data_IF_971646248717
#
_entry.id   IF_971646248717
#
_cell.length_a   1.000
_cell.length_b   1.000
_cell.length_c   1.000
_cell.angle_alpha   90.00
_cell.angle_beta   90.00
_cell.angle_gamma   90.00
#
_symmetry.space_group_name_H-M   'P 1'
#
loop_
_entity.id
_entity.type
_entity.pdbx_description
1 polymer ?
#
# COMPACT_ATOMS: atom_id res chain seq x y z
N UNK A 1 -15.95 12.28 9.65
CA UNK A 1 -15.00 12.37 11.01
C UNK A 1 -13.92 12.53 10.37
N UNK A 2 -12.86 12.91 11.75
CA UNK A 2 -11.21 13.48 11.69
C UNK A 2 -10.64 13.01 11.65
N UNK A 3 -9.09 13.02 10.83
CA UNK A 3 -8.35 11.52 10.90
C UNK A 3 -7.82 11.72 12.25
N UNK A 4 -7.68 12.25 12.88
CA UNK A 4 -7.01 12.80 14.53
C UNK A 4 -8.08 11.63 15.08
N UNK A 5 -9.12 11.39 15.30
CA UNK A 5 -10.38 10.59 15.83
C UNK A 5 -9.48 8.94 15.78
N UNK A 6 -9.54 8.82 14.44
CA UNK A 6 -8.73 6.86 13.75
C UNK A 6 -7.75 6.98 14.68
N UNK A 7 -6.78 8.56 14.34
CA UNK A 7 -5.16 7.74 14.86
C UNK A 7 -5.69 7.29 16.36
N UNK A 8 -6.58 8.57 17.13
CA UNK A 8 -6.34 8.22 18.32
C UNK A 8 -6.86 6.60 18.71
N UNK A 9 -8.22 5.81 18.20
CA UNK A 9 -7.98 4.41 18.11
C UNK A 9 -7.21 3.68 18.31
N UNK A 10 -5.96 3.71 17.40
CA UNK A 10 -5.20 2.96 16.61
C UNK A 10 -4.14 3.39 17.92
N UNK A 11 -4.07 4.13 18.75
CA UNK A 11 -2.83 4.39 19.76
C UNK A 11 -2.43 3.21 20.37
N UNK A 12 -3.53 2.12 20.58
CA UNK A 12 -3.47 0.82 21.19
C UNK A 12 -2.75 0.13 20.77
N UNK A 13 -2.19 -0.14 18.90
CA UNK A 13 -1.70 -1.02 18.47
C UNK A 13 -0.70 -0.45 17.80
N UNK A 14 -0.78 0.99 17.39
CA UNK A 14 0.49 1.18 17.09
C UNK A 14 1.26 1.62 17.87
N UNK A 15 0.89 2.04 18.98
CA UNK A 15 1.95 2.39 20.30
C UNK A 15 1.91 4.08 20.29
N UNK A 16 2.96 4.69 20.82
CA UNK A 16 2.72 6.20 20.50
C UNK A 16 2.70 6.75 19.55
N UNK A 17 1.97 7.55 18.84
CA UNK A 17 1.48 8.44 17.82
C UNK A 17 2.15 9.98 18.17
N UNK A 18 2.80 10.31 17.30
CA UNK A 18 3.30 11.49 16.96
C UNK A 18 2.76 12.36 16.18
N UNK A 19 1.91 13.52 16.59
CA UNK A 19 1.46 14.28 15.30
C UNK A 19 2.31 15.48 15.00
N UNK A 20 2.38 15.38 13.75
CA UNK A 20 3.23 16.77 13.06
C UNK A 20 2.37 17.46 11.93
N UNK A 21 2.87 18.74 11.97
CA UNK A 21 2.45 19.84 11.34
C UNK A 21 0.86 19.41 9.83
N UNK A 22 1.50 18.08 9.63
CA UNK A 22 1.10 17.61 8.10
C UNK A 22 1.00 16.22 7.93
N UNK A 23 1.30 15.58 9.25
CA UNK A 23 1.37 14.29 8.84
C UNK A 23 1.73 13.45 10.18
N UNK A 24 1.04 12.32 10.47
CA UNK A 24 1.14 11.78 12.04
C UNK A 24 2.44 10.32 11.96
N UNK A 25 3.69 9.78 12.76
CA UNK A 25 4.87 9.76 12.86
C UNK A 25 4.42 8.39 14.34
N UNK A 26 4.50 7.12 13.61
CA UNK A 26 4.04 6.13 14.66
C UNK A 26 5.58 4.88 14.24
N UNK A 27 5.07 3.34 14.89
CA UNK A 27 5.89 2.47 14.29
C UNK A 27 5.13 2.51 13.29
N UNK A 28 6.15 1.36 12.49
CA UNK A 28 5.63 0.37 11.41
C UNK A 28 5.14 -0.72 11.80
N UNK A 29 4.07 -1.39 11.63
CA UNK A 29 3.36 -2.53 12.24
C UNK A 29 4.40 -4.06 11.64
N UNK A 30 4.31 -3.19 10.19
CA UNK A 30 4.63 -4.87 9.32
C UNK A 30 6.83 -4.41 9.26
N UNK A 31 7.11 -3.86 9.53
CA UNK A 31 8.78 -4.15 10.08
C UNK A 31 9.58 -4.40 11.36
N UNK A 32 9.88 -5.07 11.84
CA UNK A 32 10.95 -5.42 12.77
C UNK A 32 11.72 -4.20 13.24
N UNK A 33 12.35 -3.76 11.96
CA UNK A 33 13.50 -2.41 12.87
C UNK A 33 12.52 -1.41 13.52
N UNK A 34 11.19 -1.21 14.10
CA UNK A 34 10.18 -0.48 14.72
C UNK A 34 10.14 -1.77 16.19
N UNK A 35 10.92 -2.99 16.44
CA UNK A 35 10.74 -3.20 17.30
C UNK A 35 12.25 -3.22 18.16
N UNK A 36 12.90 -3.03 17.17
CA UNK A 36 14.65 -2.87 18.07
C UNK A 36 15.26 -1.46 18.66
N UNK A 37 14.35 -0.31 17.84
CA UNK A 37 14.21 0.44 18.43
C UNK A 37 12.91 1.09 18.79
N UNK A 38 12.54 1.57 20.26
CA UNK A 38 11.41 1.84 20.32
C UNK A 38 11.07 3.82 20.32
N UNK A 39 12.17 3.88 20.27
CA UNK A 39 12.15 5.22 20.20
C UNK A 39 11.90 6.07 18.26
N UNK A 40 12.09 5.08 17.88
CA UNK A 40 12.05 5.91 16.28
C UNK A 40 10.55 5.33 15.36
N UNK A 41 10.00 6.56 14.94
CA UNK A 41 9.06 6.59 14.38
C UNK A 41 9.31 6.21 12.80
N UNK A 42 9.20 5.29 12.53
CA UNK A 42 9.56 4.80 11.24
C UNK A 42 8.30 4.98 10.15
N UNK A 43 6.71 4.97 10.48
CA UNK A 43 5.67 4.98 9.45
C UNK A 43 5.49 6.46 9.69
N UNK A 44 4.74 6.83 8.84
CA UNK A 44 4.35 7.84 8.54
C UNK A 44 2.80 7.77 8.05
N UNK A 45 2.13 8.66 8.41
CA UNK A 45 0.94 8.83 7.64
C UNK A 45 0.90 10.31 6.74
N UNK A 46 0.47 10.59 5.66
CA UNK A 46 0.44 11.59 5.18
C UNK A 46 -0.35 12.08 4.16
N UNK A 47 -1.08 13.40 4.32
CA UNK A 47 -2.06 13.57 3.44
C UNK A 47 -1.90 14.33 2.18
N UNK A 48 -2.10 13.73 1.14
CA UNK A 48 -1.51 14.19 -0.12
C UNK A 48 -3.19 13.92 -1.29
N UNK A 49 -3.32 15.17 -1.75
CA UNK A 49 -4.66 15.58 -2.34
C UNK A 49 -5.83 15.05 -2.09
N UNK A 50 -6.35 15.22 -0.39
CA UNK A 50 -7.18 15.12 -0.03
C UNK A 50 -7.65 13.33 0.34
N UNK A 51 -6.36 12.66 -0.01
CA UNK A 51 -6.14 11.04 0.65
C UNK A 51 -5.11 11.21 1.46
N UNK A 52 -5.83 10.18 2.82
CA UNK A 52 -4.28 9.68 3.47
C UNK A 52 -3.36 8.36 3.29
N UNK A 53 -2.39 8.70 3.49
CA UNK A 53 -1.21 7.59 2.45
C UNK A 53 0.20 7.06 3.79
N UNK A 54 -0.73 5.71 4.30
CA UNK A 54 0.62 5.00 5.09
C UNK A 54 2.03 4.93 4.27
N UNK A 55 3.09 5.37 4.70
CA UNK A 55 4.64 5.45 4.03
C UNK A 55 5.62 4.82 4.88
N UNK A 56 6.12 3.60 4.81
CA UNK A 56 7.39 3.66 5.83
C UNK A 56 8.52 3.29 5.35
N UNK A 57 9.78 4.22 5.69
CA UNK A 57 10.68 5.17 5.57
C UNK A 57 11.85 4.23 5.24
N UNK A 58 11.90 2.61 6.23
CA UNK A 58 12.40 1.64 6.24
C UNK A 58 12.04 0.52 5.36
N UNK A 59 10.66 -0.49 5.52
CA UNK A 59 10.39 -1.17 4.60
C UNK A 59 9.70 -0.39 3.51
N UNK A 60 10.05 0.64 2.56
CA UNK A 60 9.45 1.09 1.50
C UNK A 60 7.59 1.11 1.30
N UNK A 61 7.50 -0.12 2.17
CA UNK A 61 5.85 -0.29 2.12
C UNK A 61 5.08 1.24 2.25
N UNK A 62 4.02 1.47 1.02
CA UNK A 62 2.83 2.59 0.71
C UNK A 62 2.04 1.95 0.72
N UNK A 63 0.99 2.44 1.29
CA UNK A 63 -0.45 2.04 1.43
C UNK A 63 -1.28 2.85 1.23
N UNK A 64 -2.92 2.88 0.74
CA UNK A 64 -3.67 3.56 1.43
C UNK A 64 -4.01 4.15 2.56
N UNK A 65 -4.95 4.79 3.16
CA UNK A 65 -5.06 4.59 4.91
C UNK A 65 -6.33 3.53 4.87
N UNK A 66 -6.90 3.70 3.69
CA UNK A 66 -8.01 2.14 3.79
C UNK A 66 -7.38 1.04 3.82
N UNK A 67 -6.21 0.87 2.45
CA UNK A 67 -5.47 -0.69 2.83
C UNK A 67 -4.72 -0.79 4.49
N UNK A 68 -4.42 0.12 4.99
CA UNK A 68 -3.70 0.25 5.96
C UNK A 68 -4.77 -0.05 6.94
N UNK A 69 -5.45 0.05 7.68
CA UNK A 69 -6.49 0.38 8.34
C UNK A 69 -7.20 -0.95 8.25
N UNK A 70 -7.78 -1.77 7.13
CA UNK A 70 -7.98 -2.85 7.06
C UNK A 70 -7.01 -4.31 7.30
N UNK A 71 -5.89 -3.76 7.17
CA UNK A 71 -4.75 -4.82 7.70
C UNK A 71 -4.50 -4.62 9.04
N UNK A 72 -4.70 -3.91 9.69
CA UNK A 72 -4.93 -3.52 11.09
C UNK A 72 -5.57 -3.66 12.19
N UNK A 73 -7.18 -3.63 11.50
CA UNK A 73 -8.28 -4.08 12.29
C UNK A 73 -9.69 -3.66 11.43
N UNK A 74 -9.92 -5.30 10.82
CA UNK A 74 -11.39 -4.92 9.91
C UNK A 74 -12.35 -4.49 10.48
N UNK A 75 -12.81 -4.10 11.94
CA UNK A 75 -13.97 -3.84 12.59
C UNK A 75 -13.73 -2.40 12.54
N UNK A 76 -12.50 -1.85 12.87
CA UNK A 76 -12.59 -0.28 13.00
C UNK A 76 -12.32 0.04 11.34
N UNK A 77 -12.14 -1.02 10.30
CA UNK A 77 -12.27 -0.64 8.92
C UNK A 77 -13.95 -0.57 8.19
N UNK A 78 -14.66 -1.20 9.05
CA UNK A 78 -15.79 -1.55 8.50
C UNK A 78 -16.78 -0.24 8.97
N UNK A 79 -16.30 0.30 10.04
CA UNK A 79 -17.09 1.62 10.23
C UNK A 79 -16.48 2.57 9.91
N UNK A 80 -15.50 2.85 9.46
CA UNK A 80 -14.58 4.27 8.35
C UNK A 80 -15.14 3.92 7.08
N UNK A 81 -15.56 2.55 6.52
CA UNK A 81 -15.96 2.62 4.91
C UNK A 81 -17.74 3.19 5.07
N UNK A 82 -18.38 2.96 6.27
CA UNK A 82 -19.32 3.29 6.52
C UNK A 82 -19.65 4.43 6.35
N UNK A 83 -18.62 5.38 7.24
CA UNK A 83 -18.57 7.05 7.14
C UNK A 83 -18.48 7.78 5.81
N UNK A 84 -16.72 6.99 5.65
CA UNK A 84 -16.39 7.74 4.06
C UNK A 84 -17.42 7.60 2.65
N UNK A 85 -18.63 5.75 3.09
CA UNK A 85 -19.31 5.83 1.69
C UNK A 85 -20.72 5.31 1.89
N UNK A 86 -21.36 5.96 2.45
CA UNK A 86 -22.76 5.45 2.85
C UNK A 86 -23.76 4.90 2.00
N UNK A 87 -22.89 4.96 0.45
CA UNK A 87 -23.99 4.00 -0.51
C UNK A 87 -23.29 2.96 -0.59
N UNK A 88 -22.28 2.44 0.00
CA UNK A 88 -22.17 0.80 -0.45
C UNK A 88 -22.91 0.33 0.82
N UNK A 89 -23.62 0.47 1.43
CA UNK A 89 -24.70 -0.39 2.36
C UNK A 89 -25.65 -0.85 1.23
N UNK A 90 -25.68 -2.39 0.69
CA UNK A 90 -26.26 -2.90 0.22
C UNK A 90 -25.32 -4.04 -0.73
N UNK A 91 -24.36 -5.01 -0.45
CA UNK A 91 -24.77 -6.61 -1.14
C UNK A 91 -23.54 -6.93 -0.80
N UNK A 92 -22.64 -7.01 0.25
CA UNK A 92 -21.41 -8.06 0.81
C UNK A 92 -21.88 -8.78 1.86
N UNK A 93 -23.12 -8.81 2.40
CA UNK A 93 -23.22 -10.17 3.45
C UNK A 93 -23.66 -11.35 2.74
N UNK A 94 -23.31 -11.80 1.71
CA UNK A 94 -23.70 -12.80 0.84
C UNK A 94 -22.60 -13.28 -0.43
N UNK A 95 -21.12 -13.52 0.23
CA UNK A 95 -20.49 -14.84 -0.32
C UNK A 95 -19.53 -15.73 0.46
N UNK A 96 -19.59 -17.17 0.65
CA UNK A 96 -19.26 -17.89 1.69
C UNK A 96 -17.55 -17.98 1.62
N UNK A 97 -17.56 -18.33 2.16
CA UNK A 97 -15.86 -19.25 2.41
C UNK A 97 -15.76 -19.85 1.29
N UNK A 98 -14.65 -19.48 0.43
CA UNK A 98 -14.18 -20.77 -0.33
C UNK A 98 -12.60 -20.58 -0.21
N UNK A 99 -12.16 -22.13 0.36
CA UNK A 99 -10.99 -22.42 0.09
C UNK A 99 -10.82 -22.84 -0.89
N UNK A 100 -9.63 -21.99 -1.73
CA UNK A 100 -9.05 -22.38 -2.80
C UNK A 100 -7.76 -22.37 -2.76
N UNK A 101 -7.28 -23.99 -2.48
CA UNK A 101 -6.03 -24.73 -2.96
C UNK A 101 -5.34 -24.38 -4.43
N UNK A 102 -3.99 -24.44 -3.83
CA UNK A 102 -2.95 -24.58 -4.78
C UNK A 102 -3.07 -23.49 -6.02
N UNK A 103 -2.17 -22.50 -5.79
CA UNK A 103 -2.12 -21.90 -7.12
C UNK A 103 -0.76 -21.46 -7.43
N UNK A 104 0.42 -22.28 -8.19
CA UNK A 104 1.73 -22.21 -8.34
C UNK A 104 2.24 -20.49 -8.76
N UNK A 105 3.29 -20.18 -8.29
CA UNK A 105 3.65 -19.08 -8.34
C UNK A 105 4.21 -18.15 -9.69
N UNK A 106 3.58 -17.51 -10.14
CA UNK A 106 3.66 -16.91 -11.20
C UNK A 106 4.74 -15.34 -10.92
N UNK A 107 6.05 -15.42 -11.37
CA UNK A 107 6.75 -14.11 -10.87
C UNK A 107 6.42 -12.55 -11.48
N UNK A 108 5.39 -12.14 -10.41
CA UNK A 108 5.25 -10.65 -10.66
C UNK A 108 6.55 -9.52 -10.71
N UNK A 109 6.62 -10.16 -12.28
CA UNK A 109 7.95 -8.59 -13.01
C UNK A 109 7.56 -7.51 -13.07
N UNK A 110 7.51 -6.35 -12.29
CA UNK A 110 7.04 -4.78 -12.20
C UNK A 110 7.03 -4.68 -13.75
N UNK A 111 5.67 -3.79 -14.53
CA UNK A 111 5.43 -2.94 -15.80
C UNK A 111 5.60 -2.02 -15.12
N UNK A 112 6.73 -1.03 -16.09
CA UNK A 112 7.34 0.11 -15.89
C UNK A 112 6.33 1.29 -16.14
N UNK A 113 6.64 2.49 -15.25
CA UNK A 113 5.12 3.61 -15.94
C UNK A 113 5.88 4.33 -17.22
N UNK A 114 4.98 4.47 -18.12
CA UNK A 114 4.85 5.13 -18.98
C UNK A 114 5.02 4.31 -20.58
N UNK A 115 4.18 4.31 -21.42
CA UNK A 115 4.38 4.04 -22.82
C UNK A 115 3.63 3.33 -23.21
N UNK A 116 2.76 4.24 -24.55
CA UNK A 116 1.93 3.57 -25.33
C UNK A 116 0.21 2.17 -24.94
N UNK A 117 -0.87 3.28 -25.15
CA UNK A 117 -2.25 2.57 -24.92
C UNK A 117 -2.60 1.84 -25.50
N UNK A 118 -1.57 0.91 -26.09
CA UNK A 118 -1.53 -0.87 -26.42
C UNK A 118 -0.49 -1.46 -26.97
N UNK A 119 -0.66 -2.95 -26.73
CA UNK A 119 -0.20 -3.94 -26.60
C UNK A 119 0.74 -3.92 -27.44
N UNK A 120 -0.13 -3.82 -28.98
CA UNK A 120 -0.19 -4.01 -30.17
C UNK A 120 0.71 -2.90 -31.07
N UNK A 121 1.16 -1.80 -30.46
CA UNK A 121 1.64 -0.58 -30.85
C UNK A 121 3.17 -0.61 -30.33
N UNK A 122 3.12 -1.48 -29.23
CA UNK A 122 4.83 -2.17 -28.59
C UNK A 122 5.39 -2.97 -30.06
N UNK A 123 4.65 -4.00 -30.39
CA UNK A 123 5.25 -5.10 -31.47
C UNK A 123 6.04 -4.34 -32.52
N UNK A 124 5.28 -3.07 -32.81
CA UNK A 124 5.58 -2.87 -33.85
C UNK A 124 7.04 -1.94 -33.79
N UNK A 125 7.17 -1.28 -32.75
CA UNK A 125 8.56 -0.44 -32.70
C UNK A 125 9.82 -1.15 -32.63
N UNK A 126 9.73 -2.45 -31.98
CA UNK A 126 10.44 -3.45 -31.41
C UNK A 126 11.44 -3.75 -33.40
N UNK A 127 10.76 -2.98 -33.92
CA UNK A 127 11.83 -3.57 -35.53
C UNK A 127 12.27 -2.31 -36.35
N UNK A 128 12.17 -1.25 -35.11
CA UNK A 128 13.01 0.37 -35.62
C UNK A 128 13.74 0.81 -34.62
N UNK A 129 14.31 -0.31 -33.37
CA UNK A 129 15.15 -0.48 -31.86
C UNK A 129 16.44 -0.32 -32.96
N UNK A 130 17.57 0.59 -32.81
CA UNK A 130 19.00 0.40 -33.31
C UNK A 130 19.58 -0.88 -32.09
N UNK A 131 20.33 -1.43 -32.45
CA UNK A 131 21.45 -2.65 -31.96
C UNK A 131 21.93 -1.92 -30.49
N UNK A 132 22.15 -0.65 -30.08
CA UNK A 132 22.99 -0.21 -29.20
C UNK A 132 22.93 -0.36 -28.21
N UNK A 133 21.31 -0.26 -27.90
CA UNK A 133 20.28 0.03 -26.45
C UNK A 133 20.27 -1.09 -25.87
N UNK A 134 20.21 -2.07 -26.58
CA UNK A 134 20.34 -3.57 -25.91
C UNK A 134 20.97 -4.02 -24.77
N UNK A 135 21.68 -2.86 -23.72
CA UNK A 135 22.87 -3.46 -23.07
C UNK A 135 21.95 -3.76 -21.53
N UNK A 136 21.69 -5.37 -21.28
CA UNK A 136 21.37 -5.51 -20.60
C UNK A 136 22.34 -6.35 -19.75
N UNK A 137 23.55 -6.17 -19.25
CA UNK A 137 24.71 -6.91 -18.85
C UNK A 137 24.15 -7.78 -17.28
N UNK A 138 23.92 -8.80 -17.56
CA UNK A 138 23.90 -10.17 -16.71
C UNK A 138 24.99 -10.75 -17.20
N UNK A 139 25.75 -11.09 -16.80
CA UNK A 139 27.27 -12.30 -16.49
C UNK A 139 27.66 -12.00 -15.31
N UNK A 140 27.09 -13.36 -14.20
CA UNK A 140 28.28 -13.90 -12.83
C UNK A 140 29.54 -14.24 -14.03
N UNK A 141 30.45 -14.43 -13.20
CA UNK A 141 30.95 -15.39 -13.21
C UNK A 141 32.08 -16.01 -11.80
#
# INVERSE_FOLDING_TARGET
MELSDWMNRLCGRLGKIQEASSCYRFRCPYCGDSQKSHAKARGHVVEKWGKQFFKCHNCGISKTFDQFLKDLDADLYAEYVNQECPERHLEDAATPLKEEEGVKPAATQYLPRGGCSDYQSWRRCKRSMPAHLHRGEKKRF
#
